data_IF_825294278850
#
_entry.id   IF_825294278850
#
_cell.length_a   1.000
_cell.length_b   1.000
_cell.length_c   1.000
_cell.angle_alpha   90.00
_cell.angle_beta   90.00
_cell.angle_gamma   90.00
#
_symmetry.space_group_name_H-M   'P 1'
#
loop_
_entity.id
_entity.type
_entity.pdbx_description
1 polymer ?
#
# COMPACT_ATOMS: atom_id res chain seq x y z
N UNK A 1 80.81 -36.56 -43.14
CA UNK A 1 79.88 -37.19 -44.37
C UNK A 1 78.46 -37.89 -43.42
N UNK A 2 77.44 -37.76 -43.83
CA UNK A 2 76.23 -37.84 -43.78
C UNK A 2 75.51 -38.56 -42.29
N UNK A 3 74.48 -38.32 -41.64
CA UNK A 3 73.52 -38.55 -41.51
C UNK A 3 72.72 -37.82 -40.14
N UNK A 4 72.00 -37.09 -40.55
CA UNK A 4 70.80 -36.89 -40.64
C UNK A 4 69.90 -36.95 -38.54
N UNK A 5 69.46 -36.09 -38.58
CA UNK A 5 68.29 -35.62 -38.93
C UNK A 5 66.87 -36.43 -37.84
N UNK A 6 66.73 -36.80 -37.09
CA UNK A 6 65.78 -36.90 -36.05
C UNK A 6 65.67 -36.67 -34.94
N UNK A 7 65.39 -35.34 -33.96
CA UNK A 7 65.03 -34.69 -32.93
C UNK A 7 64.30 -33.49 -32.90
N UNK A 8 63.70 -32.93 -33.62
CA UNK A 8 62.92 -31.69 -33.63
C UNK A 8 61.90 -31.70 -34.24
N UNK A 9 61.12 -33.37 -33.71
CA UNK A 9 59.61 -33.10 -34.26
C UNK A 9 58.54 -34.03 -32.90
N UNK A 10 58.92 -33.32 -31.74
CA UNK A 10 58.27 -34.22 -30.95
C UNK A 10 57.54 -33.01 -29.98
N UNK A 11 58.64 -31.97 -30.21
CA UNK A 11 58.01 -30.48 -28.71
C UNK A 11 57.27 -29.46 -29.58
N UNK A 12 57.08 -29.62 -30.89
CA UNK A 12 56.06 -28.26 -31.56
C UNK A 12 54.70 -28.60 -31.40
N UNK A 13 54.13 -29.74 -31.63
CA UNK A 13 52.75 -30.22 -31.29
C UNK A 13 51.96 -30.62 -30.14
N UNK A 14 52.76 -30.99 -29.11
CA UNK A 14 52.03 -30.91 -27.57
C UNK A 14 51.84 -28.88 -26.93
N UNK A 15 52.64 -28.06 -27.42
CA UNK A 15 52.11 -26.76 -27.03
C UNK A 15 51.23 -25.61 -27.99
N UNK A 16 50.56 -26.42 -28.77
CA UNK A 16 50.06 -25.54 -29.78
C UNK A 16 48.17 -26.07 -29.57
N UNK A 17 47.60 -27.75 -28.82
CA UNK A 17 46.89 -27.66 -28.49
C UNK A 17 46.44 -27.18 -27.08
N UNK A 18 47.52 -27.23 -26.70
CA UNK A 18 47.55 -26.69 -24.66
C UNK A 18 47.39 -24.71 -25.19
N UNK A 19 47.37 -24.14 -26.01
CA UNK A 19 47.12 -22.96 -25.95
C UNK A 19 45.84 -22.25 -27.02
N UNK A 20 45.59 -23.35 -27.80
CA UNK A 20 44.10 -23.34 -28.29
C UNK A 20 42.96 -23.95 -27.23
N UNK A 21 43.21 -24.44 -26.19
CA UNK A 21 41.91 -24.55 -25.43
C UNK A 21 41.90 -23.66 -24.16
N UNK A 22 42.53 -22.58 -24.06
CA UNK A 22 42.76 -21.24 -22.95
C UNK A 22 42.34 -20.28 -23.50
N UNK A 23 41.99 -19.65 -24.62
CA UNK A 23 41.37 -18.52 -24.93
C UNK A 23 39.82 -18.68 -25.72
N UNK A 24 39.45 -20.38 -25.42
CA UNK A 24 38.36 -20.13 -26.31
C UNK A 24 37.30 -21.17 -24.79
N UNK A 25 38.01 -20.87 -23.32
CA UNK A 25 36.85 -21.02 -22.37
C UNK A 25 36.81 -19.64 -21.10
N UNK A 26 36.86 -18.57 -21.78
CA UNK A 26 36.88 -17.66 -21.06
C UNK A 26 35.61 -16.33 -21.67
N UNK A 27 35.14 -16.68 -22.57
CA UNK A 27 34.26 -15.62 -22.88
C UNK A 27 32.75 -16.67 -23.49
N UNK A 28 32.83 -18.12 -22.85
CA UNK A 28 31.01 -17.82 -22.16
C UNK A 28 31.47 -18.08 -20.78
N UNK A 29 30.88 -17.05 -19.91
CA UNK A 29 30.35 -16.70 -18.61
C UNK A 29 30.91 -15.95 -18.20
N UNK A 30 30.11 -14.74 -18.78
CA UNK A 30 30.22 -13.27 -18.37
C UNK A 30 29.13 -13.01 -19.27
N UNK A 31 28.02 -13.20 -19.55
CA UNK A 31 26.75 -12.69 -19.24
C UNK A 31 26.42 -11.75 -18.45
N UNK A 32 26.45 -10.27 -18.78
CA UNK A 32 26.13 -9.47 -17.92
C UNK A 32 24.91 -10.10 -17.35
N UNK A 33 24.79 -10.44 -15.38
CA UNK A 33 23.54 -10.79 -14.60
C UNK A 33 22.75 -9.75 -15.56
N UNK A 34 21.73 -9.57 -15.97
CA UNK A 34 20.05 -8.91 -16.03
C UNK A 34 20.42 -8.49 -14.79
N UNK A 35 20.99 -6.92 -14.35
CA UNK A 35 20.68 -5.75 -13.32
C UNK A 35 19.26 -5.92 -12.81
N UNK A 36 19.45 -6.75 -11.84
CA UNK A 36 18.20 -7.56 -10.60
C UNK A 36 17.66 -6.05 -10.32
N UNK A 37 17.66 -5.52 -10.54
CA UNK A 37 17.08 -3.88 -10.45
C UNK A 37 15.91 -3.41 -10.83
N UNK A 38 15.07 -3.52 -9.73
CA UNK A 38 13.71 -2.95 -10.27
C UNK A 38 13.40 -1.47 -10.81
N UNK A 39 12.58 -1.55 -11.72
CA UNK A 39 12.63 -0.29 -12.57
C UNK A 39 11.50 0.33 -12.12
N UNK A 40 11.59 0.98 -11.11
CA UNK A 40 10.18 1.80 -10.38
C UNK A 40 9.60 2.70 -11.35
N UNK A 41 8.38 2.47 -12.11
CA UNK A 41 7.48 3.45 -13.07
C UNK A 41 7.40 4.55 -11.59
N UNK A 42 7.70 5.02 -11.09
CA UNK A 42 7.84 6.75 -10.59
C UNK A 42 8.50 7.96 -11.39
N UNK A 43 7.74 9.14 -11.35
CA UNK A 43 8.24 10.63 -12.02
C UNK A 43 9.59 11.06 -11.04
N UNK A 44 10.20 11.58 -11.61
CA UNK A 44 11.34 12.08 -11.20
C UNK A 44 11.72 12.75 -9.39
N UNK A 45 10.67 13.80 -9.54
CA UNK A 45 10.18 14.46 -8.34
C UNK A 45 9.86 13.45 -6.83
N UNK A 46 9.37 11.94 -7.81
CA UNK A 46 8.62 11.27 -6.07
C UNK A 46 9.97 10.19 -5.81
N UNK A 47 10.64 10.62 -4.48
CA UNK A 47 11.79 9.46 -4.01
C UNK A 47 10.90 8.09 -3.76
N UNK A 48 11.86 7.34 -3.88
CA UNK A 48 11.66 5.64 -3.81
C UNK A 48 11.12 5.57 -2.72
N UNK A 49 10.15 4.70 -2.36
CA UNK A 49 9.69 4.11 -0.88
C UNK A 49 11.28 3.23 -0.35
N UNK A 50 11.26 3.48 1.02
CA UNK A 50 12.19 2.31 1.61
C UNK A 50 11.43 0.79 1.50
N UNK A 51 12.70 -0.04 0.70
CA UNK A 51 12.09 -1.35 0.48
C UNK A 51 13.19 -1.93 2.03
N UNK A 52 12.52 -3.17 2.53
CA UNK A 52 13.65 -3.71 3.10
C UNK A 52 14.82 -4.63 2.78
N UNK A 53 15.71 -4.73 3.74
CA UNK A 53 16.96 -5.49 2.65
C UNK A 53 17.05 -6.82 2.51
N UNK A 54 15.93 -7.50 3.17
CA UNK A 54 15.58 -9.09 3.27
C UNK A 54 14.43 -9.49 2.73
N UNK A 55 13.62 -8.29 1.61
CA UNK A 55 13.00 -8.44 0.36
C UNK A 55 13.09 -7.41 -0.76
N UNK A 56 14.11 -7.06 -1.10
CA UNK A 56 14.86 -6.44 -2.35
C UNK A 56 13.46 -6.60 -3.04
N UNK A 57 13.07 -5.40 -4.33
CA UNK A 57 11.94 -5.44 -5.67
C UNK A 57 12.91 -6.46 -6.57
N UNK A 58 11.90 -7.16 -7.25
CA UNK A 58 11.69 -7.73 -8.39
C UNK A 58 11.28 -7.56 -9.21
N UNK A 59 10.61 -7.70 -10.62
CA UNK A 59 9.56 -8.07 -11.36
C UNK A 59 8.93 -9.11 -11.13
N UNK A 60 9.75 -10.18 -11.43
CA UNK A 60 8.94 -11.23 -10.82
C UNK A 60 8.27 -11.47 -9.51
N UNK A 61 8.95 -10.89 -8.05
CA UNK A 61 8.64 -11.02 -7.14
C UNK A 61 7.03 -10.52 -6.96
N UNK A 62 7.00 -9.18 -8.25
CA UNK A 62 5.67 -8.57 -8.01
C UNK A 62 4.37 -9.03 -8.48
N UNK A 63 4.96 -9.67 -10.38
CA UNK A 63 4.33 -10.44 -10.61
C UNK A 63 3.58 -11.87 -10.21
N UNK A 64 4.63 -12.44 -9.52
CA UNK A 64 4.32 -13.66 -8.19
C UNK A 64 2.96 -13.23 -7.05
N UNK A 65 3.15 -12.10 -6.58
CA UNK A 65 2.18 -11.08 -5.68
C UNK A 65 0.80 -10.70 -6.45
N UNK A 66 1.26 -10.53 -7.58
CA UNK A 66 -0.13 -10.14 -8.38
C UNK A 66 -1.08 -11.14 -8.42
N UNK A 67 -0.45 -12.40 -8.74
CA UNK A 67 -1.09 -13.59 -8.79
C UNK A 67 -1.70 -14.11 -7.97
N UNK A 68 -0.84 -13.88 -6.52
CA UNK A 68 -1.56 -14.80 -4.82
C UNK A 68 -2.97 -13.03 -4.54
N UNK A 69 -2.40 -12.00 -4.65
CA UNK A 69 -3.11 -10.77 -4.20
C UNK A 69 -4.60 -11.04 -5.11
N UNK A 70 -4.89 -12.03 -5.88
CA UNK A 70 -6.03 -11.96 -6.71
C UNK A 70 -6.39 -13.59 -7.00
N UNK A 71 -5.86 -14.80 -5.79
CA UNK A 71 -6.41 -15.98 -5.70
C UNK A 71 -7.44 -16.29 -4.51
N UNK A 72 -8.19 -16.51 -5.53
CA UNK A 72 -9.52 -16.79 -4.34
C UNK A 72 -9.72 -18.14 -3.67
N UNK A 73 -7.99 -19.09 -4.04
CA UNK A 73 -7.94 -20.28 -3.52
C UNK A 73 -7.32 -20.01 -2.20
N UNK A 74 -6.72 -18.90 -1.72
CA UNK A 74 -6.20 -18.77 -0.38
C UNK A 74 -7.06 -17.77 0.38
N UNK A 75 -8.67 -18.42 0.33
CA UNK A 75 -9.47 -18.57 1.36
C UNK A 75 -10.26 -19.53 1.46
N UNK A 76 -10.98 -19.83 2.85
CA UNK A 76 -11.36 -21.02 3.60
C UNK A 76 -12.06 -21.45 2.66
N UNK A 77 -13.16 -20.62 2.13
CA UNK A 77 -14.18 -21.13 1.09
C UNK A 77 -13.85 -20.85 -0.37
N UNK A 78 -12.56 -20.22 -0.90
CA UNK A 78 -11.79 -20.65 -2.33
C UNK A 78 -12.76 -19.64 -3.23
N UNK A 79 -13.62 -18.63 -2.62
CA UNK A 79 -14.36 -17.59 -3.46
C UNK A 79 -13.51 -16.14 -2.95
N UNK A 80 -12.73 -15.87 -1.77
CA UNK A 80 -12.17 -14.47 -1.90
C UNK A 80 -10.55 -14.92 -1.96
N UNK A 81 -10.34 -13.15 -1.80
CA UNK A 81 -9.06 -13.16 -2.41
C UNK A 81 -8.85 -11.18 -1.89
N UNK A 82 -7.75 -10.96 -1.76
CA UNK A 82 -7.22 -9.26 -0.95
C UNK A 82 -7.88 -8.97 -1.93
N UNK A 83 -8.31 -9.09 -3.09
CA UNK A 83 -9.23 -8.20 -3.95
C UNK A 83 -10.58 -8.26 -3.89
N UNK A 84 -11.21 -9.04 -2.97
CA UNK A 84 -12.44 -9.06 -2.90
C UNK A 84 -12.66 -7.76 -2.01
N UNK A 85 -11.58 -7.12 -1.39
CA UNK A 85 -11.89 -6.34 -0.11
C UNK A 85 -10.83 -5.09 -0.62
N UNK A 86 -9.75 -5.02 -1.48
CA UNK A 86 -9.14 -4.16 -2.43
C UNK A 86 -9.50 -4.32 -3.85
N UNK A 87 -10.51 -3.80 -3.98
CA UNK A 87 -10.57 -3.49 -5.91
C UNK A 87 -10.43 -2.41 -6.47
N UNK A 88 -9.27 -2.49 -7.43
CA UNK A 88 -8.47 -1.81 -7.93
C UNK A 88 -9.54 -0.47 -9.01
N UNK A 89 -10.53 -0.82 -9.34
CA UNK A 89 -11.29 0.85 -9.76
C UNK A 89 -11.52 1.54 -8.39
N UNK A 90 -11.76 1.16 -7.25
CA UNK A 90 -11.83 2.08 -6.35
C UNK A 90 -10.60 1.98 -5.25
N UNK A 91 -9.48 2.58 -5.91
CA UNK A 91 -8.33 2.60 -5.71
C UNK A 91 -7.67 1.89 -4.48
N UNK A 92 -8.04 0.23 -4.47
CA UNK A 92 -7.94 -0.67 -4.22
C UNK A 92 -8.47 -0.59 -2.21
N UNK A 93 -10.10 0.18 -2.03
CA UNK A 93 -10.65 -0.31 -1.26
C UNK A 93 -12.14 -1.15 -1.91
N UNK A 94 -13.12 -1.31 -0.79
CA UNK A 94 -14.15 -2.40 -1.18
C UNK A 94 -15.38 -1.33 -1.31
N UNK A 95 -15.53 -0.06 -1.37
CA UNK A 95 -16.71 0.57 -1.37
C UNK A 95 -17.97 0.16 -0.14
N UNK A 96 -17.74 0.00 0.66
CA UNK A 96 -18.40 -0.72 1.54
C UNK A 96 -18.19 0.33 3.24
N UNK A 97 -19.44 0.87 4.21
CA UNK A 97 -18.52 0.66 5.70
C UNK A 97 -17.43 0.41 6.35
N UNK A 98 -17.87 -1.16 6.33
CA UNK A 98 -16.87 -2.14 6.59
C UNK A 98 -17.02 -3.18 5.86
N UNK A 99 -15.77 -4.21 5.82
CA UNK A 99 -15.97 -5.03 5.05
C UNK A 99 -16.55 -6.89 5.60
N UNK A 100 -16.34 -7.37 4.80
CA UNK A 100 -17.22 -8.57 5.51
C UNK A 100 -16.44 -9.85 4.97
N UNK A 101 -15.79 -10.11 5.84
CA UNK A 101 -15.05 -11.63 5.40
C UNK A 101 -15.67 -12.77 4.92
N UNK A 102 -14.81 -13.66 4.66
CA UNK A 102 -14.75 -14.84 3.63
C UNK A 102 -16.17 -16.39 5.02
N UNK A 103 -16.12 -15.74 5.77
CA UNK A 103 -17.31 -16.36 6.48
C UNK A 103 -18.38 -15.27 7.16
N UNK A 104 -18.17 -14.43 6.87
CA UNK A 104 -19.60 -13.46 6.62
C UNK A 104 -19.63 -12.25 8.20
N UNK A 105 -18.14 -12.65 8.97
CA UNK A 105 -18.21 -11.80 9.77
C UNK A 105 -17.57 -10.32 9.35
N UNK A 106 -18.16 -9.05 10.10
CA UNK A 106 -17.96 -7.68 10.11
C UNK A 106 -16.78 -7.04 10.24
N UNK A 107 -15.50 -6.74 9.72
CA UNK A 107 -14.25 -5.51 10.06
C UNK A 107 -14.76 -4.43 11.14
N UNK A 108 -14.37 -4.33 12.07
CA UNK A 108 -14.64 -2.99 13.11
C UNK A 108 -14.41 -1.94 12.30
N UNK A 109 -13.62 -1.77 11.22
CA UNK A 109 -12.81 -0.66 10.01
C UNK A 109 -13.77 -0.93 8.85
N UNK A 110 -13.32 0.17 8.10
CA UNK A 110 -13.00 0.40 6.84
C UNK A 110 -11.94 0.07 5.89
N UNK A 111 -11.97 -0.66 5.23
CA UNK A 111 -10.98 -1.47 4.30
C UNK A 111 -10.15 -0.05 3.70
N UNK A 112 -8.66 0.32 4.24
CA UNK A 112 -8.08 0.99 3.25
C UNK A 112 -7.44 1.11 1.98
N UNK A 113 -7.06 2.52 1.24
CA UNK A 113 -7.03 1.97 0.16
C UNK A 113 -5.32 1.85 -0.07
N UNK A 114 -4.57 0.92 -0.88
CA UNK A 114 -3.81 0.27 -1.23
C UNK A 114 -2.13 1.34 -1.98
N UNK A 115 -3.39 2.19 -2.62
CA UNK A 115 -2.23 3.29 -2.71
C UNK A 115 -0.70 4.17 -2.10
N UNK A 116 -0.03 4.13 -2.84
CA UNK A 116 1.43 4.61 -1.95
C UNK A 116 0.98 3.39 -0.66
N UNK A 117 1.11 2.31 -0.36
CA UNK A 117 0.83 1.71 0.92
C UNK A 117 2.66 1.86 1.35
N UNK A 118 3.64 1.36 0.16
CA UNK A 118 5.04 1.42 0.34
C UNK A 118 5.45 2.50 1.07
N UNK A 119 4.94 3.70 1.45
CA UNK A 119 4.99 5.29 1.74
C UNK A 119 4.68 5.17 3.28
N UNK A 120 4.02 3.99 3.80
CA UNK A 120 3.15 4.47 5.17
C UNK A 120 4.46 4.20 6.05
N UNK A 121 4.52 4.70 7.54
CA UNK A 121 5.64 4.55 7.98
C UNK A 121 4.92 2.94 9.16
N UNK A 122 4.32 3.52 9.22
CA UNK A 122 2.79 2.13 9.56
C UNK A 122 1.83 1.94 9.21
N UNK A 123 1.20 0.40 9.27
CA UNK A 123 0.22 0.28 8.27
C UNK A 123 -1.19 0.15 9.19
N UNK A 124 -1.92 -0.04 8.65
CA UNK A 124 -3.68 -0.43 8.63
C UNK A 124 -3.73 1.13 9.38
N UNK A 125 -5.19 1.37 10.03
CA UNK A 125 -5.61 3.00 11.07
C UNK A 125 -4.76 2.84 12.37
N UNK A 126 -4.63 1.97 13.07
CA UNK A 126 -3.97 2.41 13.92
C UNK A 126 -3.37 1.56 14.99
N UNK A 127 -1.81 1.02 14.23
CA UNK A 127 -0.90 0.11 14.70
C UNK A 127 0.10 0.82 14.98
N UNK A 128 0.77 1.24 15.76
CA UNK A 128 1.85 1.95 15.88
C UNK A 128 3.23 1.13 15.87
N UNK A 129 3.07 -0.49 15.78
CA UNK A 129 4.05 -1.48 15.58
C UNK A 129 4.27 -2.08 14.35
N UNK A 130 3.16 -1.98 13.38
CA UNK A 130 2.39 -2.67 12.06
C UNK A 130 3.42 -2.10 11.10
N UNK A 131 4.98 -1.90 11.14
CA UNK A 131 5.56 -1.85 10.14
C UNK A 131 6.25 -2.04 8.58
N UNK A 132 5.54 -3.24 8.72
CA UNK A 132 6.26 -4.36 7.65
C UNK A 132 5.05 -5.48 6.74
N UNK A 133 4.76 -4.94 4.93
CA UNK A 133 4.09 -5.46 4.87
C UNK A 133 3.98 -7.12 5.17
N UNK A 134 5.01 -7.43 4.89
CA UNK A 134 4.79 -9.06 5.00
C UNK A 134 4.19 -9.71 6.12
N UNK A 135 4.68 -8.71 7.19
CA UNK A 135 4.01 -9.64 8.48
C UNK A 135 2.54 -8.87 8.53
N UNK A 136 1.62 -7.85 8.20
CA UNK A 136 0.44 -7.56 7.87
C UNK A 136 -0.06 -8.46 7.19
N UNK A 137 0.36 -8.70 6.04
CA UNK A 137 -0.63 -10.07 5.19
C UNK A 137 -0.59 -11.11 5.98
N UNK A 138 0.13 -11.67 6.76
CA UNK A 138 -0.21 -12.43 7.89
C UNK A 138 -1.92 -12.45 8.77
N UNK A 139 -2.37 -10.97 8.87
CA UNK A 139 -3.42 -10.75 9.94
C UNK A 139 -4.60 -11.09 8.44
N UNK A 140 -5.21 -10.45 7.96
CA UNK A 140 -5.94 -11.00 7.13
C UNK A 140 -6.29 -13.10 6.87
N UNK A 141 -4.73 -13.11 6.34
CA UNK A 141 -5.09 -14.85 6.23
C UNK A 141 -5.59 -15.28 6.89
N UNK A 142 -4.49 -15.32 8.17
CA UNK A 142 -4.97 -16.40 9.74
C UNK A 142 -5.39 -15.42 10.74
N UNK A 143 -6.16 -14.57 10.95
CA UNK A 143 -6.77 -14.01 12.08
C UNK A 143 -8.18 -14.45 12.14
N UNK A 144 -8.17 -14.42 13.59
CA UNK A 144 -9.67 -15.77 13.82
C UNK A 144 -10.61 -14.26 14.45
N UNK A 145 -10.57 -13.44 14.67
CA UNK A 145 -11.48 -12.48 15.08
C UNK A 145 -11.61 -10.86 14.67
N UNK A 146 -12.30 -10.54 13.57
CA UNK A 146 -12.81 -10.92 12.50
C UNK A 146 -12.45 -11.79 12.25
N UNK A 147 -13.05 -12.85 11.55
CA UNK A 147 -12.43 -13.39 10.70
C UNK A 147 -12.18 -12.65 9.04
N UNK A 148 -11.37 -13.16 8.25
CA UNK A 148 -10.79 -12.17 7.07
C UNK A 148 -10.97 -13.12 6.11
N UNK A 149 -9.85 -14.09 5.62
CA UNK A 149 -9.70 -14.74 4.45
C UNK A 149 -9.82 -16.47 5.30
N UNK A 150 -9.67 -16.46 6.24
CA UNK A 150 -10.25 -17.40 7.16
C UNK A 150 -8.94 -18.77 7.00
N UNK A 151 -7.88 -18.98 7.14
CA UNK A 151 -6.85 -19.55 7.12
C UNK A 151 -5.80 -20.15 8.38
N UNK A 152 -6.61 -19.56 9.33
CA UNK A 152 -6.21 -20.02 10.30
C UNK A 152 -5.49 -21.58 10.61
N UNK A 153 -4.67 -22.29 10.42
CA UNK A 153 -4.52 -23.64 10.67
C UNK A 153 -4.47 -24.27 9.29
N UNK A 154 -4.43 -23.81 8.40
CA UNK A 154 -4.65 -24.43 6.74
C UNK A 154 -3.42 -24.12 6.27
N UNK A 155 -2.37 -23.47 6.75
CA UNK A 155 -1.03 -23.11 6.00
C UNK A 155 -0.55 -24.28 5.29
N UNK A 156 -0.49 -25.94 5.70
CA UNK A 156 0.17 -26.45 4.88
C UNK A 156 -0.95 -26.88 3.96
N UNK A 157 -2.20 -26.90 3.72
CA UNK A 157 -3.62 -26.41 2.55
C UNK A 157 -3.22 -25.95 1.83
N UNK A 158 -2.78 -24.39 1.94
CA UNK A 158 -2.78 -23.55 0.97
C UNK A 158 -1.07 -23.86 0.58
N UNK A 159 -0.15 -24.00 0.73
CA UNK A 159 1.23 -24.59 0.64
C UNK A 159 1.36 -25.89 -0.64
N UNK A 160 0.86 -26.69 -0.39
CA UNK A 160 0.21 -27.79 -0.80
C UNK A 160 -0.61 -27.38 -2.33
N UNK A 161 -1.67 -26.63 -2.19
CA UNK A 161 -2.33 -26.15 -3.32
C UNK A 161 -0.90 -25.56 -4.30
N UNK A 162 -0.44 -24.77 -3.60
CA UNK A 162 0.51 -23.69 -4.49
C UNK A 162 1.65 -24.84 -4.70
N UNK A 163 2.13 -25.91 -4.62
CA UNK A 163 3.44 -26.56 -4.95
C UNK A 163 2.88 -27.76 -6.14
N UNK A 164 1.16 -28.03 -5.89
CA UNK A 164 0.12 -28.64 -7.24
C UNK A 164 0.18 -27.90 -7.95
N UNK A 165 0.36 -26.98 -7.89
CA UNK A 165 -0.18 -25.70 -9.36
C UNK A 165 1.02 -25.90 -9.93
N UNK A 166 0.94 -26.11 -11.35
CA UNK A 166 2.27 -25.46 -12.09
C UNK A 166 2.33 -24.14 -12.94
N UNK A 167 1.68 -22.95 -12.59
CA UNK A 167 1.94 -22.05 -12.67
C UNK A 167 2.32 -21.37 -11.49
N UNK A 168 1.73 -21.74 -10.45
CA UNK A 168 2.67 -21.06 -9.70
C UNK A 168 3.83 -21.98 -8.71
N UNK A 169 4.56 -22.87 -9.47
CA UNK A 169 6.04 -23.63 -9.25
C UNK A 169 6.78 -22.74 -10.37
N UNK A 170 6.44 -21.93 -11.46
CA UNK A 170 6.77 -21.21 -12.15
C UNK A 170 6.93 -19.73 -11.74
N UNK A 171 6.30 -19.46 -11.41
CA UNK A 171 6.51 -17.92 -10.79
C UNK A 171 7.03 -17.75 -9.67
N UNK A 172 7.36 -18.72 -8.58
CA UNK A 172 7.51 -18.72 -7.24
C UNK A 172 9.26 -19.14 -7.80
N UNK A 173 9.48 -19.70 -8.65
CA UNK A 173 11.06 -20.36 -9.50
C UNK A 173 11.38 -19.34 -9.98
N UNK A 174 10.66 -18.49 -10.45
CA UNK A 174 11.60 -16.97 -11.06
C UNK A 174 11.89 -15.93 -10.34
N UNK A 175 10.54 -15.75 -9.16
CA UNK A 175 10.74 -14.89 -7.90
C UNK A 175 11.95 -14.98 -7.04
N UNK A 176 12.16 -16.68 -6.74
CA UNK A 176 12.67 -17.00 -5.57
C UNK A 176 13.97 -18.36 -5.91
N UNK A 177 14.28 -18.28 -7.16
CA UNK A 177 15.05 -19.74 -8.14
C UNK A 177 14.46 -21.03 -7.54
N UNK A 178 15.38 -21.67 -8.04
CA UNK A 178 15.10 -23.41 -7.77
C UNK A 178 14.86 -23.63 -6.55
N UNK A 179 14.21 -24.52 -5.97
CA UNK A 179 14.32 -25.79 -4.85
C UNK A 179 13.28 -25.85 -4.22
N UNK A 180 13.44 -26.88 -3.86
CA UNK A 180 11.49 -27.82 -2.84
C UNK A 180 11.37 -26.79 -2.27
N UNK A 181 11.85 -25.56 -1.58
CA UNK A 181 11.28 -25.12 -0.44
C UNK A 181 11.44 -23.50 -0.48
N UNK A 182 11.34 -23.51 -1.86
CA UNK A 182 10.97 -22.28 -2.17
C UNK A 182 9.73 -21.90 -2.47
N UNK A 183 8.42 -22.41 -2.49
CA UNK A 183 7.17 -22.28 -2.20
C UNK A 183 7.00 -22.58 -0.15
N UNK A 184 7.07 -21.14 0.17
CA UNK A 184 6.85 -21.15 1.77
C UNK A 184 6.02 -20.28 2.42
N UNK A 185 5.50 -19.65 3.01
CA UNK A 185 4.80 -18.45 3.57
C UNK A 185 5.38 -17.49 3.46
N UNK A 186 6.76 -17.25 3.85
CA UNK A 186 7.79 -16.36 4.02
C UNK A 186 8.07 -15.40 2.70
N UNK A 187 8.01 -16.55 1.57
CA UNK A 187 8.18 -16.24 0.21
C UNK A 187 6.99 -15.92 -0.19
N UNK A 188 5.51 -16.49 0.08
CA UNK A 188 4.34 -15.69 -0.62
C UNK A 188 3.97 -14.69 0.27
N UNK A 189 4.32 -14.10 1.62
CA UNK A 189 4.12 -12.70 2.13
C UNK A 189 4.77 -11.70 1.55
N UNK A 190 6.42 -12.42 1.09
CA UNK A 190 7.03 -11.53 0.85
C UNK A 190 6.93 -10.89 -0.98
N UNK A 191 5.97 -11.82 -1.50
CA UNK A 191 5.69 -11.35 -3.25
C UNK A 191 4.45 -10.63 -3.01
N UNK A 192 2.96 -10.58 -1.92
CA UNK A 192 2.15 -10.18 -2.13
C UNK A 192 3.10 -8.71 -1.68
N UNK A 193 3.68 -8.20 -0.99
CA UNK A 193 4.10 -7.24 -0.36
C UNK A 193 5.15 -6.48 -1.20
N UNK A 194 6.17 -7.04 -2.34
CA UNK A 194 6.27 -6.95 -3.65
C UNK A 194 5.14 -6.32 -4.31
N UNK A 195 4.44 -6.97 -4.67
CA UNK A 195 3.22 -6.51 -5.26
C UNK A 195 2.87 -5.23 -4.60
N UNK A 196 2.09 -5.03 -3.19
CA UNK A 196 1.55 -4.20 -3.01
C UNK A 196 2.30 -2.89 -3.12
N UNK A 197 3.90 -3.00 -2.75
CA UNK A 197 4.77 -1.67 -2.84
C UNK A 197 4.95 -1.11 -4.25
N UNK A 198 4.37 -1.83 -5.34
CA UNK A 198 4.17 -1.31 -6.80
C UNK A 198 3.23 -0.82 -6.85
N UNK A 199 2.00 -0.56 -6.39
CA UNK A 199 0.74 0.38 -6.30
C UNK A 199 1.17 1.59 -6.14
N UNK A 200 1.94 2.50 -7.03
CA UNK A 200 2.33 3.71 -6.99
C UNK A 200 1.14 4.72 -7.66
N UNK A 201 0.24 5.20 -7.31
CA UNK A 201 -0.47 6.74 -7.41
C UNK A 201 0.27 8.05 -7.36
N UNK A 202 1.28 8.48 -8.65
CA UNK A 202 1.47 10.01 -8.66
C UNK A 202 1.66 10.23 -10.22
N UNK A 203 0.08 10.17 -10.83
CA UNK A 203 0.00 10.59 -11.99
C UNK A 203 -1.58 11.55 -12.06
N UNK A 204 -1.77 12.21 -10.78
CA UNK A 204 -3.26 12.80 -10.70
C UNK A 204 -2.72 14.29 -11.03
N UNK A 205 -4.05 14.90 -11.84
CA UNK A 205 -3.77 16.14 -12.42
C UNK A 205 -3.33 17.27 -11.64
N UNK A 206 -3.33 16.82 -10.28
CA UNK A 206 -2.91 17.89 -9.17
C UNK A 206 -1.11 17.78 -8.94
N UNK A 207 -0.89 16.03 -9.94
CA UNK A 207 0.64 15.59 -10.03
C UNK A 207 1.13 16.53 -10.94
N UNK A 208 0.48 16.89 -12.13
CA UNK A 208 0.80 17.35 -12.96
C UNK A 208 0.94 18.77 -12.97
N UNK A 209 0.33 18.95 -12.13
CA UNK A 209 0.31 20.84 -11.82
C UNK A 209 1.71 21.39 -11.09
N UNK A 210 1.49 20.58 -9.46
CA UNK A 210 2.50 20.71 -9.14
C UNK A 210 3.63 20.52 -8.77
N UNK A 211 4.14 19.27 -9.59
CA UNK A 211 5.35 18.66 -9.82
C UNK A 211 5.53 18.60 -11.44
N UNK A 212 4.55 18.54 -12.69
CA UNK A 212 5.14 17.90 -13.42
C UNK A 212 4.81 19.78 -14.61
N UNK A 213 4.76 20.79 -14.08
CA UNK A 213 4.51 22.07 -14.64
C UNK A 213 3.99 22.54 -15.10
N UNK A 214 2.77 21.95 -15.52
CA UNK A 214 1.49 22.05 -16.51
C UNK A 214 0.69 22.84 -15.74
N UNK A 215 0.62 24.18 -15.83
CA UNK A 215 -0.12 25.28 -14.63
C UNK A 215 -1.48 24.59 -15.06
N UNK A 216 -2.49 24.20 -16.12
CA UNK A 216 -3.55 24.27 -16.11
C UNK A 216 -4.08 22.34 -16.30
N UNK A 217 -3.40 21.54 -15.88
CA UNK A 217 -3.93 19.97 -15.24
C UNK A 217 -5.10 20.34 -14.45
N UNK A 218 -4.90 21.66 -13.38
CA UNK A 218 -6.27 21.60 -12.45
C UNK A 218 -7.05 23.26 -12.73
N UNK A 219 -7.77 22.81 -12.59
CA UNK A 219 -9.12 23.80 -12.62
C UNK A 219 -8.69 25.36 -11.54
N UNK A 220 -9.18 26.54 -11.74
CA UNK A 220 -8.94 27.83 -11.39
C UNK A 220 -9.42 26.92 -9.71
N UNK A 221 -10.47 26.84 -9.64
CA UNK A 221 -11.23 26.71 -8.40
C UNK A 221 -10.56 25.13 -7.50
N UNK A 222 -9.89 24.46 -7.91
CA UNK A 222 -9.22 23.54 -7.55
C UNK A 222 -7.84 24.40 -6.84
N UNK A 223 -7.32 25.29 -7.73
CA UNK A 223 -6.15 26.64 -7.18
C UNK A 223 -6.46 26.87 -5.88
N UNK A 224 -7.98 27.51 -6.04
CA UNK A 224 -8.08 28.10 -4.66
C UNK A 224 -8.50 27.06 -3.32
N UNK A 225 -8.71 25.41 -3.85
CA UNK A 225 -8.94 24.68 -2.96
C UNK A 225 -7.58 24.51 -2.15
N UNK A 226 -6.58 24.59 -3.02
CA UNK A 226 -5.26 24.17 -2.51
C UNK A 226 -4.60 25.08 -1.32
N UNK A 227 -5.15 26.60 -1.67
CA UNK A 227 -4.77 27.61 -0.73
C UNK A 227 -5.30 27.03 0.28
N UNK A 228 -7.18 27.12 0.48
CA UNK A 228 -7.55 26.95 1.64
C UNK A 228 -6.98 25.55 2.34
N UNK A 229 -6.81 24.36 1.71
CA UNK A 229 -6.16 23.36 2.18
C UNK A 229 -4.89 23.12 3.13
N UNK A 230 -3.99 24.41 2.68
CA UNK A 230 -2.86 24.41 2.97
C UNK A 230 -2.86 26.00 3.97
N UNK A 231 -4.12 26.21 4.33
CA UNK A 231 -4.00 27.51 5.21
C UNK A 231 -4.33 27.28 6.15
N UNK A 232 -3.36 28.02 7.24
CA UNK A 232 -3.63 28.18 8.72
C UNK A 232 -5.45 27.96 9.47
N UNK A 233 -6.38 28.55 8.45
CA UNK A 233 -7.83 28.52 9.04
C UNK A 233 -8.37 26.98 8.85
N UNK A 234 -7.74 25.98 7.60
CA UNK A 234 -8.46 24.78 7.36
C UNK A 234 -7.76 23.74 8.11
N UNK A 235 -6.39 24.41 8.50
CA UNK A 235 -5.30 22.97 9.22
C UNK A 235 -5.04 21.68 8.42
N UNK A 236 -5.40 21.39 7.22
CA UNK A 236 -5.29 19.99 6.93
C UNK A 236 -3.94 19.61 6.35
N UNK A 237 -3.24 20.52 6.44
CA UNK A 237 -1.82 20.42 5.93
C UNK A 237 -1.14 19.75 7.06
N UNK A 238 -1.52 20.19 8.23
CA UNK A 238 -0.86 19.51 9.54
C UNK A 238 -0.67 18.23 9.59
N UNK A 239 -1.91 17.19 8.90
CA UNK A 239 -2.17 15.78 9.05
C UNK A 239 -1.99 14.95 7.31
N UNK A 240 -2.28 16.18 7.01
CA UNK A 240 -2.31 15.45 5.67
C UNK A 240 -1.56 16.21 4.29
N UNK A 241 0.12 16.41 4.83
CA UNK A 241 0.83 17.24 4.61
C UNK A 241 2.06 16.32 3.09
N UNK A 242 2.68 16.95 2.77
CA UNK A 242 3.50 16.32 2.02
C UNK A 242 3.55 15.16 0.88
N UNK A 243 4.07 15.02 0.08
CA UNK A 243 3.84 14.36 -1.31
C UNK A 243 2.78 13.13 -1.07
N UNK A 244 2.71 12.30 -0.16
CA UNK A 244 1.27 11.41 -0.39
C UNK A 244 -0.05 11.72 0.88
N UNK A 245 0.10 13.19 1.08
CA UNK A 245 -1.35 13.54 1.82
C UNK A 245 -1.11 13.06 3.47
N UNK A 246 0.07 12.72 4.14
CA UNK A 246 -0.12 12.15 5.16
C UNK A 246 0.93 12.63 6.02
N UNK A 247 0.98 12.46 6.86
CA UNK A 247 1.80 12.59 7.97
C UNK A 247 2.74 11.33 8.54
N UNK A 248 1.99 10.34 8.34
CA UNK A 248 2.61 9.01 8.81
C UNK A 248 3.63 8.42 7.91
N UNK A 249 4.39 9.18 7.11
CA UNK A 249 5.51 8.60 5.55
C UNK A 249 6.89 8.66 6.40
N UNK A 250 7.55 7.16 5.20
CA UNK A 250 9.01 7.13 5.10
C UNK A 250 9.25 6.78 3.77
N UNK A 251 10.61 7.51 3.43
CA UNK A 251 11.36 7.52 1.76
C UNK A 251 12.60 7.64 1.50
N UNK A 252 13.28 7.05 0.82
CA UNK A 252 14.78 7.49 0.54
C UNK A 252 14.87 8.68 1.33
N UNK A 253 14.41 9.99 0.69
CA UNK A 253 14.53 11.61 0.76
C UNK A 253 14.42 11.77 2.73
N UNK A 254 13.90 11.01 3.28
CA UNK A 254 13.84 11.27 4.82
C UNK A 254 14.53 10.98 5.63
N UNK A 255 15.36 11.90 6.31
CA UNK A 255 15.94 11.49 7.25
C UNK A 255 15.58 10.57 8.72
N UNK A 256 14.43 10.62 8.96
CA UNK A 256 13.65 9.74 9.83
C UNK A 256 12.09 9.43 9.51
N UNK A 257 11.78 8.50 9.99
CA UNK A 257 10.09 8.23 9.98
C UNK A 257 9.42 9.17 10.97
N UNK A 258 8.48 9.53 10.21
CA UNK A 258 7.30 9.99 10.05
C UNK A 258 5.93 9.05 11.25
N UNK A 259 5.40 9.27 12.68
CA UNK A 259 4.22 8.61 12.62
C UNK A 259 3.89 9.40 13.65
N UNK A 260 2.26 9.82 13.06
CA UNK A 260 1.20 10.68 14.09
C UNK A 260 -0.10 9.64 13.80
N UNK A 261 -0.75 9.97 15.27
CA UNK A 261 -1.78 9.76 15.51
C UNK A 261 -2.80 10.59 16.08
N UNK A 262 -4.37 10.55 15.38
CA UNK A 262 -4.90 12.02 15.81
C UNK A 262 -6.22 11.54 16.50
N UNK A 263 -7.11 12.13 17.11
CA UNK A 263 -8.36 12.46 17.44
C UNK A 263 -9.07 13.68 16.51
N UNK A 264 -9.97 12.82 15.90
CA UNK A 264 -10.88 14.02 14.95
C UNK A 264 -11.80 14.54 15.32
N UNK A 265 -12.51 13.97 16.92
CA UNK A 265 -13.37 14.01 17.56
C UNK A 265 -14.68 13.56 16.47
N UNK A 266 -14.72 12.44 16.43
CA UNK A 266 -15.79 11.58 15.29
C UNK A 266 -16.74 11.16 16.22
N UNK A 267 -16.50 10.69 17.69
CA UNK A 267 -17.29 10.14 18.73
C UNK A 267 -16.91 10.88 20.25
N UNK A 268 -18.08 11.18 20.90
CA UNK A 268 -17.22 11.36 22.22
C UNK A 268 -18.88 11.02 23.66
N UNK A 269 -18.67 9.47 23.35
CA UNK A 269 -19.83 8.51 24.04
C UNK A 269 -20.04 8.61 25.38
N UNK A 270 -19.64 9.15 25.87
CA UNK A 270 -19.30 9.73 27.87
C UNK A 270 -19.24 11.02 28.03
N UNK A 271 -19.43 11.74 27.36
CA UNK A 271 -18.71 13.12 27.06
C UNK A 271 -17.13 13.17 27.84
N UNK A 272 -16.73 12.30 27.76
CA UNK A 272 -15.29 12.27 28.11
C UNK A 272 -14.09 11.63 27.45
N UNK A 273 -14.71 11.46 26.22
CA UNK A 273 -13.54 11.29 24.95
C UNK A 273 -13.69 10.12 24.51
N UNK A 274 -14.75 9.35 24.89
CA UNK A 274 -14.68 7.81 24.43
C UNK A 274 -15.01 7.38 23.36
N UNK A 275 -14.86 6.36 22.25
CA UNK A 275 -15.18 5.76 21.27
C UNK A 275 -16.00 4.62 21.39
N UNK A 276 -16.75 4.30 20.65
CA UNK A 276 -16.95 2.82 20.65
C UNK A 276 -16.03 1.69 20.69
N UNK A 277 -16.41 0.61 21.73
CA UNK A 277 -15.44 -0.15 22.26
C UNK A 277 -14.87 -1.16 22.02
N UNK A 278 -14.88 -1.32 20.77
CA UNK A 278 -14.54 -2.07 19.38
C UNK A 278 -13.84 -1.27 18.66
N UNK A 279 -13.43 0.05 18.98
CA UNK A 279 -12.82 0.75 17.77
C UNK A 279 -12.60 1.83 18.47
N UNK A 280 -11.13 1.88 19.74
CA UNK A 280 -10.83 2.50 20.19
C UNK A 280 -9.62 3.51 19.61
N UNK A 281 -8.85 2.83 18.36
CA UNK A 281 -7.78 3.76 17.71
C UNK A 281 -6.77 2.65 18.56
N UNK A 282 -5.54 3.61 18.93
CA UNK A 282 -4.11 3.19 18.80
C UNK A 282 -3.84 3.09 20.58
N UNK A 283 -5.20 3.57 21.67
CA UNK A 283 -5.96 3.09 22.75
C UNK A 283 -5.49 1.46 22.89
N UNK A 284 -6.10 0.94 22.00
CA UNK A 284 -6.31 -0.55 21.59
C UNK A 284 -5.06 -1.61 22.19
N UNK A 285 -3.92 -0.80 22.03
CA UNK A 285 -2.79 -1.09 21.60
C UNK A 285 -1.84 -0.66 22.88
N UNK A 286 -1.90 0.16 23.29
CA UNK A 286 -1.46 1.30 24.13
C UNK A 286 -1.90 1.42 25.43
N UNK A 287 -3.34 0.91 25.43
CA UNK A 287 -4.06 0.85 26.61
C UNK A 287 -3.98 2.26 27.71
N UNK A 288 -2.98 3.23 26.86
CA UNK A 288 -3.60 4.67 27.81
C UNK A 288 -4.40 5.41 27.39
N UNK A 289 -5.22 6.19 28.21
CA UNK A 289 -6.30 6.50 28.04
C UNK A 289 -6.18 8.17 27.37
N UNK A 290 -5.15 8.88 26.97
CA UNK A 290 -4.80 9.74 25.87
C UNK A 290 -5.12 9.23 25.15
N UNK A 291 -4.72 7.96 24.55
CA UNK A 291 -4.66 7.84 23.12
C UNK A 291 -6.01 7.13 22.84
N UNK A 292 -7.34 7.29 23.54
CA UNK A 292 -8.57 6.81 22.88
C UNK A 292 -8.84 7.79 21.57
N UNK A 293 -9.23 7.09 20.06
CA UNK A 293 -9.68 7.52 19.06
C UNK A 293 -8.65 8.55 18.92
N UNK A 294 -7.19 8.05 19.10
CA UNK A 294 -6.36 8.09 17.63
C UNK A 294 -6.56 7.28 16.78
N UNK A 295 -6.37 7.64 15.54
CA UNK A 295 -5.96 7.24 13.96
C UNK A 295 -4.86 7.85 13.36
N UNK A 296 -4.12 6.94 12.74
CA UNK A 296 -3.04 7.59 11.64
C UNK A 296 -4.15 8.27 10.23
N UNK A 297 -3.67 9.53 9.83
CA UNK A 297 -4.06 10.06 8.88
C UNK A 297 -3.87 9.53 7.63
N UNK A 298 -4.79 8.88 6.98
CA UNK A 298 -4.78 8.12 5.55
C UNK A 298 -3.90 9.22 4.31
N UNK A 299 -3.57 8.30 3.94
CA UNK A 299 -3.11 9.13 2.04
C UNK A 299 -4.50 9.80 1.78
N UNK A 300 -4.75 10.91 1.42
CA UNK A 300 -5.71 11.34 0.61
C UNK A 300 -5.17 11.13 -1.01
N UNK A 301 -4.66 10.66 -1.64
CA UNK A 301 -4.38 10.69 -3.00
C UNK A 301 -5.60 9.38 -3.22
N UNK A 302 -6.38 9.70 -4.25
CA UNK A 302 -7.31 8.79 -4.66
C UNK A 302 -9.07 9.06 -3.93
N UNK A 303 -8.89 10.10 -3.09
CA UNK A 303 -9.75 10.18 -1.93
C UNK A 303 -10.73 10.19 -2.81
N UNK A 304 -11.32 10.96 -3.76
CA UNK A 304 -12.19 10.77 -4.62
C UNK A 304 -13.40 9.46 -4.82
N UNK A 305 -12.77 8.34 -4.94
CA UNK A 305 -12.96 7.04 -5.33
C UNK A 305 -13.00 6.33 -3.77
N UNK A 306 -12.58 6.63 -2.71
CA UNK A 306 -12.39 5.71 -1.48
C UNK A 306 -13.78 5.99 -0.69
N UNK A 307 -15.02 6.41 -1.36
CA UNK A 307 -15.73 6.28 0.01
C UNK A 307 -16.51 4.64 0.50
N UNK A 308 -16.80 4.87 1.58
CA UNK A 308 -17.27 5.83 2.44
C UNK A 308 -15.61 6.41 3.61
N UNK A 309 -15.70 7.11 4.19
CA UNK A 309 -14.85 7.78 4.44
C UNK A 309 -15.05 7.33 6.62
N UNK A 310 -13.70 8.10 6.70
CA UNK A 310 -13.57 7.43 8.49
C UNK A 310 -13.01 6.32 8.18
N UNK A 311 -12.41 6.01 9.70
CA UNK A 311 -11.58 4.60 10.01
C UNK A 311 -12.63 3.33 10.17
N UNK A 312 -14.35 3.60 10.17
CA UNK A 312 -15.54 3.12 10.19
C UNK A 312 -16.28 3.20 9.02
N UNK A 313 -16.39 3.77 7.88
CA UNK A 313 -16.71 4.15 7.10
C UNK A 313 -18.12 4.78 7.66
N UNK A 314 -18.25 5.57 8.77
CA UNK A 314 -19.42 6.29 9.56
C UNK A 314 -19.92 7.80 8.54
N UNK A 315 -19.20 8.51 7.69
CA UNK A 315 -19.45 9.30 6.33
C UNK A 315 -19.45 8.86 5.47
N UNK A 316 -20.01 9.48 4.67
CA UNK A 316 -20.71 8.43 3.45
C UNK A 316 -20.28 9.19 2.18
N UNK A 317 -20.05 10.91 2.57
CA UNK A 317 -19.35 11.59 1.09
C UNK A 317 -18.40 12.54 1.73
N UNK A 318 -17.43 12.86 0.38
CA UNK A 318 -16.46 13.67 0.97
C UNK A 318 -17.39 15.05 1.24
N UNK A 319 -18.20 15.29 0.80
CA UNK A 319 -19.02 16.86 1.45
C UNK A 319 -19.18 17.07 2.83
N UNK A 320 -19.70 15.82 3.39
CA UNK A 320 -19.95 15.53 5.33
C UNK A 320 -18.59 15.06 5.53
N UNK A 321 -17.41 14.84 4.79
CA UNK A 321 -15.83 14.55 5.75
C UNK A 321 -15.50 16.05 5.69
N UNK A 322 -15.57 17.00 5.05
CA UNK A 322 -15.69 18.32 5.41
C UNK A 322 -16.20 19.25 5.96
N UNK A 323 -17.59 18.90 6.24
CA UNK A 323 -18.41 18.98 7.47
C UNK A 323 -18.33 19.08 8.85
N UNK A 324 -17.83 17.89 8.78
CA UNK A 324 -17.08 17.09 10.27
C UNK A 324 -16.42 17.95 10.43
N UNK A 325 -15.54 18.49 9.82
CA UNK A 325 -13.97 19.44 9.85
C UNK A 325 -14.75 20.40 10.07
N UNK A 326 -15.17 21.04 9.43
CA UNK A 326 -15.80 22.37 9.80
C UNK A 326 -16.71 22.70 11.31
N UNK A 327 -17.37 21.86 11.28
CA UNK A 327 -18.05 21.77 12.54
C UNK A 327 -17.24 21.10 13.80
N UNK A 328 -15.55 20.72 13.83
CA UNK A 328 -14.60 20.72 14.61
C UNK A 328 -15.14 19.48 15.36
N UNK A 329 -15.62 18.80 14.75
CA UNK A 329 -15.83 17.18 15.03
C UNK A 329 -18.01 16.72 14.90
N UNK A 330 -18.07 15.61 14.75
CA UNK A 330 -19.25 15.30 14.76
C UNK A 330 -19.90 15.27 15.68
N UNK A 331 -21.02 15.55 15.53
CA UNK A 331 -22.46 15.75 16.65
C UNK A 331 -23.38 14.15 15.95
N UNK A 332 -23.52 13.28 17.14
CA UNK A 332 -24.81 12.33 17.13
C UNK A 332 -25.48 12.46 17.71
N UNK A 333 -26.86 12.90 17.27
CA UNK A 333 -28.13 13.19 18.50
C UNK A 333 -28.62 12.03 18.97
N UNK A 334 -28.67 10.93 18.79
CA UNK A 334 -29.49 10.23 19.78
C UNK A 334 -28.89 9.01 19.27
N UNK A 335 -29.48 7.86 20.28
CA UNK A 335 -28.98 6.33 20.02
C UNK A 335 -27.47 5.94 20.49
N UNK A 336 -27.05 4.92 20.35
CA UNK A 336 -25.73 4.08 21.40
C UNK A 336 -24.94 4.77 20.82
N UNK A 337 -24.51 5.31 20.19
CA UNK A 337 -23.41 6.20 19.35
C UNK A 337 -23.27 7.55 19.58
N UNK A 338 -24.82 8.22 20.19
CA UNK A 338 -25.06 9.59 20.53
C UNK A 338 -23.76 10.28 21.03
N UNK A 339 -23.20 11.60 21.05
CA UNK A 339 -22.04 12.94 21.50
C UNK A 339 -22.50 13.19 20.81
N UNK A 340 -21.27 14.71 20.96
CA UNK A 340 -20.93 15.65 20.65
C UNK A 340 -19.03 15.63 20.22
N UNK A 341 -18.86 15.21 19.20
CA UNK A 341 -17.93 15.18 18.70
C UNK A 341 -16.87 16.69 19.05
N UNK A 342 -17.20 17.63 18.79
CA UNK A 342 -16.34 18.91 19.12
C UNK A 342 -15.87 19.02 20.20
N UNK A 343 -17.26 18.53 21.19
CA UNK A 343 -16.89 18.66 22.45
C UNK A 343 -15.47 17.70 23.64
N UNK A 344 -15.18 16.76 22.45
CA UNK A 344 -13.88 15.55 22.87
C UNK A 344 -12.89 16.17 23.18
N UNK A 345 -12.53 15.78 24.99
CA UNK A 345 -11.19 16.59 25.41
C UNK A 345 -9.84 15.88 25.07
N UNK A 346 -9.76 14.99 24.20
CA UNK A 346 -8.78 14.40 23.81
C UNK A 346 -8.47 14.61 21.88
N UNK A 347 -9.23 15.45 21.60
CA UNK A 347 -9.40 15.76 20.65
C UNK A 347 -8.16 16.90 19.29
N UNK A 348 -7.33 16.73 18.40
CA UNK A 348 -6.56 17.29 18.45
C UNK A 348 -6.50 18.87 18.71
N UNK A 349 -6.26 20.09 18.92
CA UNK A 349 -6.31 20.87 18.73
C UNK A 349 -6.26 21.94 17.45
N UNK A 350 -5.87 21.17 16.53
CA UNK A 350 -5.87 21.70 14.63
C UNK A 350 -7.18 21.44 14.49
N UNK A 351 -8.13 20.91 15.12
CA UNK A 351 -9.39 20.67 14.66
C UNK A 351 -10.39 21.24 15.85
N UNK A 352 -10.06 22.55 15.09
CA UNK A 352 -11.10 23.57 16.02
C UNK A 352 -12.35 24.17 15.27
N UNK A 353 -12.58 23.68 13.96
CA UNK A 353 -13.65 24.08 12.99
C UNK A 353 -12.92 25.47 12.64
N UNK A 354 -14.29 25.59 11.23
CA UNK A 354 -13.96 26.24 10.62
C UNK A 354 -15.15 26.65 9.65
N UNK A 355 -15.64 28.08 9.40
CA UNK A 355 -16.78 28.64 8.53
C UNK A 355 -16.48 28.01 6.84
N UNK A 356 -17.02 27.42 5.72
CA UNK A 356 -16.80 28.03 4.36
C UNK A 356 -17.96 28.82 4.22
N UNK A 357 -18.20 29.58 2.67
CA UNK A 357 -18.61 29.90 2.14
C UNK A 357 -19.00 28.54 0.97
N UNK A 358 -20.00 28.49 0.16
CA UNK A 358 -20.55 27.31 -0.71
C UNK A 358 -19.23 27.41 -1.76
N UNK A 359 -18.34 28.77 -2.31
CA UNK A 359 -17.54 28.72 -3.70
C UNK A 359 -16.17 28.54 -2.59
N UNK A 360 -16.19 28.16 -0.95
CA UNK A 360 -14.68 27.49 -0.48
C UNK A 360 -15.11 26.12 -0.57
N UNK A 361 -16.69 25.62 -0.19
CA UNK A 361 -16.36 24.53 -0.11
C UNK A 361 -16.70 23.49 -1.40
N UNK A 362 -16.65 24.34 -2.27
CA UNK A 362 -16.54 23.86 -4.03
C UNK A 362 -15.46 23.68 -4.32
N UNK A 363 -14.48 24.93 -4.09
CA UNK A 363 -12.96 24.68 -4.25
C UNK A 363 -12.30 23.59 -3.80
N UNK A 364 -12.13 23.44 -2.49
CA UNK A 364 -12.03 22.34 -1.50
C UNK A 364 -12.04 20.96 -1.93
N UNK A 365 -13.57 20.89 -2.77
CA UNK A 365 -13.88 19.29 -3.02
C UNK A 365 -12.98 19.53 -4.85
N UNK A 366 -13.02 20.22 -5.29
CA UNK A 366 -12.66 20.39 -6.66
C UNK A 366 -10.83 20.17 -6.55
N UNK A 367 -10.11 20.57 -5.07
CA UNK A 367 -8.97 20.06 -4.99
C UNK A 367 -8.53 19.10 -4.55
N UNK A 368 -9.82 18.03 -3.90
CA UNK A 368 -8.98 16.66 -3.44
C UNK A 368 -9.47 16.00 -4.45
N UNK A 369 -10.60 16.19 -5.30
CA UNK A 369 -10.78 15.59 -7.08
C UNK A 369 -9.51 15.28 -7.60
N UNK A 370 -8.73 16.29 -7.63
CA UNK A 370 -7.72 16.36 -8.45
C UNK A 370 -6.51 15.77 -7.99
N UNK A 371 -6.73 14.71 -7.03
CA UNK A 371 -5.97 13.99 -5.89
C UNK A 371 -5.95 12.35 -6.70
N UNK A 372 -7.23 12.30 -7.66
CA UNK A 372 -7.16 10.88 -8.65
C UNK A 372 -6.38 10.83 -9.43
N UNK A 373 -5.93 9.57 -9.67
CA UNK A 373 -5.11 9.03 -10.43
C UNK A 373 -5.84 7.87 -11.33
N UNK A 374 -6.31 8.28 -12.20
CA UNK A 374 -7.07 7.59 -13.39
C UNK A 374 -6.52 6.77 -14.02
N UNK A 375 -5.21 6.36 -14.35
CA UNK A 375 -4.32 5.60 -14.39
C UNK A 375 -4.23 4.96 -13.65
N UNK A 376 -3.66 4.43 -12.42
CA UNK A 376 -3.74 3.90 -11.26
C UNK A 376 -5.05 2.98 -11.67
N UNK A 377 -6.11 3.34 -11.26
CA UNK A 377 -7.24 2.18 -11.33
C UNK A 377 -7.64 1.51 -12.46
N UNK A 378 -7.10 2.11 -13.24
CA UNK A 378 -7.20 0.92 -14.59
C UNK A 378 -5.88 0.61 -15.13
N UNK A 379 -4.75 0.52 -14.48
CA UNK A 379 -3.67 0.18 -14.35
C UNK A 379 -3.51 -1.41 -15.31
N UNK A 380 -3.54 -2.11 -16.26
CA UNK A 380 -3.00 -3.51 -16.74
C UNK A 380 -2.26 -4.37 -15.49
N UNK A 381 -1.20 -3.46 -15.46
CA UNK A 381 -0.49 -4.15 -14.44
C UNK A 381 -0.47 -4.61 -12.71
N UNK A 382 -1.64 -3.81 -12.85
CA UNK A 382 -2.55 -3.71 -11.33
C UNK A 382 -3.60 -4.68 -11.46
N UNK A 383 -3.90 -5.10 -12.47
CA UNK A 383 -5.42 -5.54 -12.93
C UNK A 383 -5.01 -6.99 -12.57
N UNK A 384 -5.98 -8.12 -12.73
CA UNK A 384 -6.28 -9.36 -12.13
C UNK A 384 -5.65 -10.68 -13.41
N UNK A 385 -4.56 -10.89 -12.88
CA UNK A 385 -3.75 -11.55 -14.36
C UNK A 385 -4.83 -12.76 -14.45
N UNK A 386 -5.47 -13.74 -14.20
CA UNK A 386 -6.43 -14.05 -14.79
C UNK A 386 -7.76 -13.79 -15.22
N UNK A 387 -7.98 -13.20 -15.30
CA UNK A 387 -8.88 -12.44 -16.36
C UNK A 387 -8.29 -12.27 -18.17
N UNK A 388 -8.16 -13.31 -18.87
CA UNK A 388 -8.64 -12.89 -19.91
C UNK A 388 -9.32 -11.84 -20.27
N UNK A 389 -9.54 -11.03 -21.13
CA UNK A 389 -10.15 -9.80 -21.29
C UNK A 389 -11.53 -10.36 -22.04
N UNK A 390 -12.83 -9.65 -21.79
CA UNK A 390 -13.97 -9.55 -21.49
C UNK A 390 -14.20 -8.33 -22.77
#
# INVERSE_FOLDING_TARGET
MIFKWKRWFVLSSVFAIAFSLSIGFNHILSAPFPSNTYVWDIPAWMPKPIVPSDNPMTAEKVELGRYLFYEKRLSVNSEFSCASCHIQALAFTDGKPVSVGATGEKHPRNAMSLANIAYNSVLTWAHPGMKKLEVQALVPMFGERPVEMGLAGKEQDILKMLREDANYRKLFTAAFGRGDNNINLHNLTKAIASFERSLISVNSPYDKYRYGGDKNAISASAKRGETLFNSERLECFHCHGGLNFSDSIKHERLAFEEIAFHNTGLYNLDGKGAYPANNTGIHEITQKSADMGKFKAPTLRNIALTAPYMHDGSIATLEEAIAHYAAGGRTIASGTLAGVGSQNPLKSHFISGFKLTSQEKQDLLDFLKSLTDEEFVKNPAFSNPNRTGN
#
